data_IF_447102099921
#
_entry.id   IF_447102099921
#
_cell.length_a   1.000
_cell.length_b   1.000
_cell.length_c   1.000
_cell.angle_alpha   90.00
_cell.angle_beta   90.00
_cell.angle_gamma   90.00
#
_symmetry.space_group_name_H-M   'P 1'
#
loop_
_entity.id
_entity.type
_entity.pdbx_description
1 polymer ?
#
# COMPACT_ATOMS: atom_id res chain seq x y z
N UNK A 1 -3.01 -11.86 32.16
CA UNK A 1 -3.71 -10.56 30.93
C UNK A 1 -2.83 -9.83 31.70
N UNK A 2 -3.35 -8.70 32.66
CA UNK A 2 -2.58 -7.64 33.12
C UNK A 2 -1.41 -7.46 33.04
N UNK A 3 -0.39 -8.70 33.49
CA UNK A 3 0.99 -8.89 32.96
C UNK A 3 1.29 -8.67 31.57
N UNK A 4 1.01 -9.08 30.90
CA UNK A 4 1.29 -8.83 29.17
C UNK A 4 1.00 -7.34 28.83
N UNK A 5 0.04 -6.47 29.00
CA UNK A 5 -0.98 -5.49 28.85
C UNK A 5 0.25 -4.28 29.48
N UNK A 6 0.95 -4.54 30.84
CA UNK A 6 2.18 -3.59 31.23
C UNK A 6 2.99 -4.00 30.34
N UNK A 7 3.62 -4.65 30.19
CA UNK A 7 4.32 -5.21 28.83
C UNK A 7 4.45 -4.42 27.51
N UNK A 8 3.13 -4.84 26.97
CA UNK A 8 2.95 -4.06 26.00
C UNK A 8 2.77 -2.11 26.06
N UNK A 9 2.38 -1.73 27.25
CA UNK A 9 2.22 -0.55 27.86
C UNK A 9 3.78 0.24 28.01
N UNK A 10 4.59 -0.56 28.26
CA UNK A 10 6.11 -0.52 27.91
C UNK A 10 6.59 -0.24 26.93
N UNK A 11 6.41 -1.32 25.79
CA UNK A 11 6.88 -1.59 24.92
C UNK A 11 7.05 -0.40 23.52
N UNK A 12 5.55 0.21 23.59
CA UNK A 12 4.57 1.00 22.74
C UNK A 12 4.87 2.23 23.03
N UNK A 13 5.22 3.28 22.82
CA UNK A 13 4.70 5.22 23.35
C UNK A 13 3.35 5.60 22.80
N UNK A 14 3.30 4.26 21.13
CA UNK A 14 2.03 5.25 20.80
C UNK A 14 1.02 4.44 21.03
N UNK A 15 -0.13 5.14 21.62
CA UNK A 15 -1.35 4.76 22.24
C UNK A 15 -1.90 4.30 20.92
N UNK A 16 -1.68 4.58 19.69
CA UNK A 16 -3.08 3.36 18.75
C UNK A 16 -2.03 1.77 18.43
N UNK A 17 -0.83 1.90 18.61
CA UNK A 17 -0.01 0.94 18.18
C UNK A 17 -0.61 -0.14 19.57
N UNK A 18 -0.27 0.74 20.62
CA UNK A 18 0.03 -0.15 21.93
C UNK A 18 -1.70 -1.02 22.13
N UNK A 19 -3.07 -0.18 21.66
CA UNK A 19 -4.08 -0.54 21.68
C UNK A 19 -4.36 -1.80 20.65
N UNK A 20 -3.49 -1.52 19.35
CA UNK A 20 -3.81 -2.38 18.36
C UNK A 20 -3.33 -4.24 18.93
N UNK A 21 -1.77 -4.13 19.75
CA UNK A 21 -1.29 -5.02 20.00
C UNK A 21 -2.13 -5.44 21.21
N UNK A 22 -2.75 -4.99 22.41
CA UNK A 22 -3.75 -5.82 23.41
C UNK A 22 -4.80 -6.31 22.69
N UNK A 23 -5.27 -5.45 21.70
CA UNK A 23 -6.44 -6.03 20.79
C UNK A 23 -6.02 -7.24 20.52
N UNK A 24 -4.83 -7.83 19.85
CA UNK A 24 -4.22 -9.04 19.14
C UNK A 24 -4.57 -9.72 19.82
N UNK A 25 -3.53 -9.28 21.45
CA UNK A 25 -3.57 -10.11 22.55
C UNK A 25 -4.75 -10.73 23.22
N UNK A 26 -6.10 -10.00 23.33
CA UNK A 26 -6.97 -10.72 23.72
C UNK A 26 -7.67 -11.27 22.48
N UNK A 27 -7.90 -11.21 21.10
CA UNK A 27 -8.04 -12.18 20.28
C UNK A 27 -7.45 -13.56 20.37
N UNK A 28 -6.23 -13.24 19.95
CA UNK A 28 -5.18 -14.72 20.52
C UNK A 28 -5.83 -15.34 21.55
N UNK A 29 -6.21 -14.87 22.61
CA UNK A 29 -6.23 -15.57 23.97
C UNK A 29 -7.47 -16.02 23.52
N UNK A 30 -8.82 -15.46 23.23
CA UNK A 30 -10.28 -15.85 23.35
C UNK A 30 -10.19 -16.91 21.59
N UNK A 31 -9.21 -16.70 20.44
CA UNK A 31 -9.65 -17.72 19.62
C UNK A 31 -9.06 -19.17 19.59
N UNK A 32 -7.58 -19.29 20.75
CA UNK A 32 -7.06 -20.24 21.05
C UNK A 32 -7.72 -20.90 22.16
N UNK A 33 -9.09 -20.61 22.51
CA UNK A 33 -10.12 -20.39 24.13
C UNK A 33 -8.86 -20.96 25.42
N UNK A 34 -8.17 -19.86 25.63
CA UNK A 34 -6.73 -20.03 26.50
C UNK A 34 -6.86 -18.52 26.90
N UNK A 35 -7.47 -18.85 28.47
CA UNK A 35 -7.07 -17.56 29.38
C UNK A 35 -5.57 -17.27 30.11
N UNK A 36 -5.09 -18.16 30.24
CA UNK A 36 -3.61 -17.60 30.32
C UNK A 36 -3.25 -17.27 29.21
N UNK A 37 -2.16 -16.39 28.85
CA UNK A 37 -1.57 -16.84 27.37
C UNK A 37 -0.12 -16.93 27.52
N UNK A 38 0.00 -17.25 29.11
CA UNK A 38 1.42 -17.70 29.39
C UNK A 38 1.39 -19.23 28.84
N UNK A 39 0.06 -19.98 29.09
CA UNK A 39 0.25 -21.11 28.21
C UNK A 39 0.65 -21.49 27.16
N UNK A 40 -0.14 -20.18 26.02
CA UNK A 40 0.49 -20.01 24.92
C UNK A 40 2.23 -20.28 24.66
N UNK A 41 2.46 -19.42 25.33
CA UNK A 41 4.29 -18.91 25.15
C UNK A 41 4.81 -20.04 25.57
N UNK A 42 4.84 -20.64 26.13
CA UNK A 42 5.46 -21.72 26.72
C UNK A 42 5.49 -22.92 25.90
N UNK A 43 4.02 -23.58 25.04
CA UNK A 43 3.87 -24.63 24.23
C UNK A 43 3.77 -24.19 22.63
N UNK A 44 4.63 -23.63 21.72
CA UNK A 44 4.73 -23.56 20.74
C UNK A 44 4.40 -24.55 19.58
N UNK A 45 4.68 -26.01 19.59
CA UNK A 45 4.53 -27.08 18.98
C UNK A 45 2.86 -26.85 19.26
N UNK A 46 2.37 -26.84 20.29
CA UNK A 46 1.26 -27.11 20.31
C UNK A 46 0.11 -25.96 19.95
N UNK A 47 0.56 -25.10 19.56
CA UNK A 47 -0.35 -23.71 19.22
C UNK A 47 -0.02 -22.98 18.00
N UNK A 48 0.77 -23.26 17.38
CA UNK A 48 1.47 -22.83 15.85
C UNK A 48 0.35 -23.53 15.03
N UNK A 49 0.12 -25.08 14.96
CA UNK A 49 -0.49 -25.71 14.07
C UNK A 49 -2.38 -25.38 14.49
N UNK A 50 -2.54 -24.71 15.65
CA UNK A 50 -3.88 -24.13 15.84
C UNK A 50 -4.03 -22.62 15.42
N UNK A 51 -2.75 -21.58 15.41
CA UNK A 51 -2.59 -20.96 14.53
C UNK A 51 -2.99 -20.94 13.20
N UNK A 52 -2.12 -21.70 12.92
CA UNK A 52 -2.29 -21.77 11.15
C UNK A 52 -3.73 -22.72 10.57
N UNK A 53 -4.25 -23.04 11.32
CA UNK A 53 -5.93 -23.63 10.96
C UNK A 53 -7.36 -21.86 11.28
N UNK A 54 -6.40 -21.24 12.19
CA UNK A 54 -7.52 -19.89 12.38
C UNK A 54 -7.22 -18.69 11.62
N UNK A 55 -5.95 -18.75 11.52
CA UNK A 55 -4.93 -17.95 10.63
C UNK A 55 -4.59 -18.18 9.50
N UNK A 56 -5.67 -18.34 8.58
CA UNK A 56 -5.11 -19.10 7.08
C UNK A 56 -4.22 -17.61 6.31
N UNK A 57 -4.64 -16.40 6.40
CA UNK A 57 -3.49 -15.14 6.14
C UNK A 57 -2.09 -15.47 6.58
N UNK A 58 -1.23 -15.91 6.04
CA UNK A 58 0.46 -15.68 5.85
C UNK A 58 0.52 -14.14 6.85
N UNK A 59 0.18 -13.38 6.28
CA UNK A 59 0.21 -11.88 6.97
C UNK A 59 -0.42 -11.66 8.10
N UNK A 60 -1.62 -12.69 8.89
CA UNK A 60 -2.34 -12.44 10.29
C UNK A 60 -0.96 -13.29 11.24
N UNK A 61 -0.98 -13.92 10.45
CA UNK A 61 0.11 -15.19 11.29
C UNK A 61 1.21 -14.75 11.58
N UNK A 62 2.02 -13.60 10.83
CA UNK A 62 3.21 -12.72 11.15
C UNK A 62 2.55 -12.07 12.21
N UNK A 63 1.90 -11.34 12.22
CA UNK A 63 1.06 -10.34 13.17
C UNK A 63 1.33 -11.18 14.64
N UNK A 64 0.81 -12.12 14.72
CA UNK A 64 0.76 -12.91 15.78
C UNK A 64 1.90 -13.49 16.75
N UNK A 65 2.77 -14.04 15.43
CA UNK A 65 3.92 -14.36 16.06
C UNK A 65 4.59 -13.06 16.80
N UNK A 66 4.53 -12.23 15.35
CA UNK A 66 5.44 -10.65 16.15
C UNK A 66 5.34 -10.11 17.29
N UNK A 67 3.44 -10.34 17.73
CA UNK A 67 3.04 -9.73 19.28
C UNK A 67 3.66 -11.14 20.08
N UNK A 68 4.08 -12.24 19.91
CA UNK A 68 4.78 -13.34 20.75
C UNK A 68 6.09 -12.78 20.77
N UNK A 69 6.81 -12.59 19.95
CA UNK A 69 8.08 -12.38 20.27
C UNK A 69 8.31 -10.94 20.72
N UNK A 70 7.23 -10.20 20.61
CA UNK A 70 7.34 -8.61 21.65
C UNK A 70 7.09 -9.04 23.14
N UNK A 71 6.25 -9.99 23.78
CA UNK A 71 6.15 -10.38 24.92
C UNK A 71 7.34 -11.38 25.18
N UNK A 72 8.23 -11.49 24.81
CA UNK A 72 9.47 -12.45 24.95
C UNK A 72 10.68 -11.51 25.15
N UNK A 73 10.65 -10.40 23.97
CA UNK A 73 11.88 -9.48 24.42
C UNK A 73 11.55 -8.59 25.50
N UNK A 74 10.27 -8.40 25.82
CA UNK A 74 10.16 -7.10 26.33
C UNK A 74 9.81 -7.37 28.03
N UNK A 75 9.89 -8.89 28.00
CA UNK A 75 9.43 -8.94 29.24
C UNK A 75 10.56 -10.64 29.67
N UNK A 76 11.87 -10.22 30.06
CA UNK A 76 13.15 -11.17 30.46
C UNK A 76 12.96 -11.97 30.90
N UNK A 77 12.32 -11.86 32.28
CA UNK A 77 11.60 -12.96 32.89
C UNK A 77 11.20 -14.54 31.99
N UNK A 78 9.89 -14.06 31.69
CA UNK A 78 9.48 -15.18 30.36
C UNK A 78 9.97 -15.43 29.41
N UNK A 79 11.32 -14.60 28.91
CA UNK A 79 12.54 -15.29 27.71
C UNK A 79 13.46 -16.20 28.60
N UNK A 80 13.84 -15.85 29.97
CA UNK A 80 14.90 -16.65 30.89
C UNK A 80 14.77 -18.01 31.02
N UNK A 81 12.58 -18.18 31.50
CA UNK A 81 12.34 -19.00 31.95
C UNK A 81 11.88 -20.15 30.87
N UNK A 82 11.89 -19.54 29.55
CA UNK A 82 11.39 -20.23 28.60
C UNK A 82 12.27 -20.36 27.41
N UNK A 83 13.75 -20.18 27.28
CA UNK A 83 14.40 -20.02 26.23
C UNK A 83 14.24 -20.80 25.32
N UNK A 84 13.90 -22.05 25.20
CA UNK A 84 13.65 -22.61 24.26
C UNK A 84 12.54 -22.29 22.93
N UNK A 85 11.22 -22.26 24.04
CA UNK A 85 9.97 -21.20 23.25
C UNK A 85 10.27 -20.76 22.68
N UNK A 86 10.93 -19.89 23.17
CA UNK A 86 11.33 -18.39 22.98
C UNK A 86 12.49 -18.49 21.06
N UNK A 87 12.80 -19.23 21.13
CA UNK A 87 13.57 -19.84 20.29
C UNK A 87 12.65 -20.65 19.14
N UNK A 88 11.83 -21.07 19.12
CA UNK A 88 10.78 -21.96 18.32
C UNK A 88 10.03 -21.02 18.06
N UNK A 89 9.00 -20.02 19.22
CA UNK A 89 8.32 -18.78 18.36
C UNK A 89 9.25 -18.39 16.97
N UNK A 90 10.31 -17.90 17.23
CA UNK A 90 11.68 -16.93 16.62
C UNK A 90 11.57 -17.86 15.44
N UNK A 91 11.96 -18.87 15.51
CA UNK A 91 11.89 -20.01 14.18
C UNK A 91 10.48 -20.56 12.82
N UNK A 92 9.55 -20.17 13.80
CA UNK A 92 8.41 -20.42 12.80
C UNK A 92 8.26 -18.92 12.13
N UNK A 93 8.22 -17.63 13.09
CA UNK A 93 7.95 -16.25 12.45
C UNK A 93 9.00 -16.17 10.96
N UNK A 94 10.37 -16.50 11.57
CA UNK A 94 11.12 -16.28 10.32
C UNK A 94 11.06 -17.26 9.02
N UNK A 95 10.61 -18.32 9.24
CA UNK A 95 9.85 -19.22 8.12
C UNK A 95 8.62 -18.29 7.44
N UNK A 96 7.92 -17.79 8.39
CA UNK A 96 7.14 -17.24 7.49
C UNK A 96 7.63 -15.76 6.56
N UNK A 97 8.35 -14.95 7.44
CA UNK A 97 9.22 -13.84 6.82
C UNK A 97 9.46 -14.28 5.40
N UNK A 98 10.30 -15.57 5.36
CA UNK A 98 10.79 -16.13 3.90
C UNK A 98 9.81 -16.31 3.28
N UNK A 99 8.73 -17.35 3.66
CA UNK A 99 7.50 -17.17 2.51
C UNK A 99 7.42 -15.64 1.64
N UNK A 100 6.88 -14.93 2.60
CA UNK A 100 6.39 -13.48 2.33
C UNK A 100 7.56 -13.17 1.64
N UNK A 101 8.37 -12.78 1.84
CA UNK A 101 9.40 -12.11 0.98
C UNK A 101 9.81 -13.37 -0.72
N UNK A 102 9.83 -14.06 -0.29
CA UNK A 102 9.70 -14.76 -1.78
C UNK A 102 8.65 -14.58 -2.65
N UNK A 103 7.12 -14.17 -2.02
CA UNK A 103 6.40 -14.10 -2.65
C UNK A 103 6.09 -12.47 -3.25
N UNK A 104 7.42 -11.79 -2.41
CA UNK A 104 7.11 -10.51 -2.52
C UNK A 104 8.41 -10.28 -3.56
N UNK A 105 9.13 -10.80 -3.49
CA UNK A 105 10.60 -10.63 -4.78
C UNK A 105 9.60 -10.98 -6.50
N UNK A 106 8.43 -11.96 -6.47
CA UNK A 106 8.09 -12.44 -7.62
C UNK A 106 6.95 -11.67 -7.95
N UNK A 107 6.39 -10.60 -7.24
CA UNK A 107 5.90 -9.34 -7.25
C UNK A 107 4.17 -10.18 -7.76
N UNK A 108 3.90 -11.26 -6.94
CA UNK A 108 2.99 -12.42 -6.82
C UNK A 108 1.79 -11.52 -6.25
N UNK A 109 0.68 -10.99 -6.98
CA UNK A 109 -0.88 -10.49 -6.09
C UNK A 109 -1.41 -12.05 -5.46
N UNK A 110 -2.06 -11.62 -4.36
CA UNK A 110 -3.16 -12.97 -3.85
C UNK A 110 -4.43 -12.82 -4.44
N UNK A 111 -4.91 -14.06 -4.46
CA UNK A 111 -5.97 -14.68 -5.44
C UNK A 111 -6.63 -13.61 -5.15
N UNK A 112 -7.30 -13.19 -3.92
CA UNK A 112 -8.09 -11.95 -3.44
C UNK A 112 -7.72 -10.38 -4.43
N UNK A 113 -6.58 -10.34 -4.38
CA UNK A 113 -6.12 -9.18 -5.57
C UNK A 113 -6.30 -9.20 -6.57
N UNK A 114 -6.50 -10.31 -7.00
CA UNK A 114 -6.68 -10.74 -8.53
C UNK A 114 -7.79 -10.44 -8.75
N UNK A 115 -9.20 -11.03 -7.89
CA UNK A 115 -10.78 -11.20 -8.17
C UNK A 115 -11.59 -10.03 -7.87
N UNK A 116 -10.38 -8.66 -7.10
CA UNK A 116 -10.66 -7.44 -6.79
C UNK A 116 -10.26 -6.59 -7.67
N UNK A 117 -9.73 -6.64 -8.89
CA UNK A 117 -8.87 -6.05 -9.05
C UNK A 117 -9.62 -5.43 -10.36
N UNK A 118 -9.53 -4.10 -10.47
CA UNK A 118 -10.51 -2.93 -11.39
C UNK A 118 -9.40 -2.32 -11.97
N UNK A 119 -9.45 -2.83 -13.91
CA UNK A 119 -7.77 -1.96 -14.30
C UNK A 119 -8.64 -0.63 -14.47
N UNK A 120 -7.31 0.27 -14.45
CA UNK A 120 -7.25 1.63 -14.54
C UNK A 120 -8.21 2.46 -15.85
N UNK A 121 -8.29 1.68 -17.12
CA UNK A 121 -8.93 1.72 -18.39
C UNK A 121 -10.84 1.76 -17.51
N UNK A 122 -10.94 0.55 -17.16
CA UNK A 122 -12.15 0.63 -16.43
C UNK A 122 -12.43 1.51 -15.61
N UNK A 123 -11.72 1.96 -15.04
CA UNK A 123 -11.93 3.26 -13.82
C UNK A 123 -11.90 4.63 -15.04
N UNK A 124 -11.00 4.67 -15.65
CA UNK A 124 -11.50 6.14 -16.41
C UNK A 124 -12.39 5.87 -17.27
N UNK A 125 -13.18 4.76 -17.89
CA UNK A 125 -14.25 5.20 -18.71
C UNK A 125 -15.97 4.96 -17.77
N UNK A 126 -15.55 4.34 -16.39
CA UNK A 126 -16.92 4.89 -15.77
C UNK A 126 -16.82 6.31 -15.27
N UNK A 127 -15.67 6.78 -14.98
CA UNK A 127 -15.63 8.00 -14.65
C UNK A 127 -16.08 8.87 -16.27
N UNK A 128 -15.60 8.48 -16.99
CA UNK A 128 -16.39 9.48 -18.69
C UNK A 128 -18.16 9.07 -18.47
N UNK A 129 -18.42 8.26 -18.64
CA UNK A 129 -19.50 7.86 -18.40
C UNK A 129 -20.38 8.65 -17.09
N UNK A 130 -20.00 8.21 -15.93
CA UNK A 130 -20.56 9.56 -14.79
C UNK A 130 -20.64 11.19 -15.42
N UNK A 131 -19.72 11.68 -16.19
CA UNK A 131 -19.55 12.40 -16.13
C UNK A 131 -20.39 13.38 -17.15
N UNK A 132 -20.66 12.60 -18.10
CA UNK A 132 -22.15 12.86 -19.04
C UNK A 132 -22.71 12.11 -19.05
N UNK A 133 -23.42 11.53 -17.88
CA UNK A 133 -24.29 10.94 -16.85
C UNK A 133 -24.26 12.30 -15.73
N UNK A 134 -26.13 12.91 -16.50
CA UNK A 134 -26.17 14.29 -15.54
C UNK A 134 -27.70 13.62 -14.28
N UNK A 135 -27.78 14.15 -13.29
CA UNK A 135 -27.07 15.04 -12.66
C UNK A 135 -26.51 14.46 -11.06
N UNK A 136 -25.81 14.42 -10.93
CA UNK A 136 -24.83 13.88 -9.36
C UNK A 136 -25.75 14.34 -7.75
N UNK A 137 -27.64 13.87 -8.33
CA UNK A 137 -28.35 14.85 -6.94
C UNK A 137 -27.96 14.47 -5.50
N UNK A 138 -27.58 13.35 -5.51
CA UNK A 138 -27.41 13.07 -3.93
C UNK A 138 -25.59 13.20 -3.84
N UNK A 139 -25.28 13.68 -2.35
CA UNK A 139 -24.07 13.44 -1.80
C UNK A 139 -23.10 12.29 -1.88
N UNK A 140 -23.96 11.37 -2.22
CA UNK A 140 -23.30 10.32 -2.42
C UNK A 140 -22.77 9.98 -4.21
N UNK A 141 -23.75 9.98 -4.56
CA UNK A 141 -23.26 9.60 -6.10
C UNK A 141 -22.34 11.21 -6.71
N UNK A 142 -22.35 12.33 -6.24
CA UNK A 142 -21.84 13.13 -6.18
C UNK A 142 -20.01 12.63 -5.84
N UNK A 143 -19.87 12.28 -4.52
CA UNK A 143 -18.39 11.66 -4.07
C UNK A 143 -18.18 10.33 -4.64
N UNK A 144 -19.33 9.54 -5.51
CA UNK A 144 -18.36 8.58 -6.30
C UNK A 144 -18.31 9.17 -7.14
N UNK A 145 -18.48 10.20 -7.62
CA UNK A 145 -17.80 10.91 -9.35
C UNK A 145 -16.51 11.26 -8.53
N UNK A 146 -16.70 12.34 -7.81
CA UNK A 146 -15.17 12.94 -7.17
C UNK A 146 -14.38 12.15 -7.31
N UNK A 147 -14.24 10.55 -6.48
CA UNK A 147 -13.42 9.47 -5.96
C UNK A 147 -12.52 9.07 -7.52
N UNK A 148 -13.86 8.82 -8.52
CA UNK A 148 -13.25 8.33 -9.89
C UNK A 148 -12.25 9.82 -10.49
N UNK A 149 -12.79 10.94 -10.62
CA UNK A 149 -11.90 11.88 -10.86
C UNK A 149 -11.09 11.81 -10.18
N UNK A 150 -10.71 12.10 -8.88
CA UNK A 150 -9.50 12.57 -8.27
C UNK A 150 -8.34 10.86 -8.59
N UNK A 151 -9.32 10.09 -8.81
CA UNK A 151 -8.15 8.67 -9.22
C UNK A 151 -7.73 8.65 -10.90
N UNK A 152 -8.55 9.25 -11.39
CA UNK A 152 -7.87 9.70 -13.13
C UNK A 152 -7.04 10.91 -13.22
N UNK A 153 -6.67 11.98 -12.44
CA UNK A 153 -6.04 13.13 -12.46
C UNK A 153 -4.85 12.80 -11.56
N UNK A 154 -5.38 12.26 -10.39
CA UNK A 154 -4.09 12.44 -9.06
C UNK A 154 -3.48 11.14 -8.92
N UNK A 155 -2.21 10.73 -9.05
CA UNK A 155 -1.98 10.08 -8.14
C UNK A 155 -2.40 9.37 -6.57
N UNK A 156 -2.86 7.89 -6.82
CA UNK A 156 -3.54 7.54 -5.67
C UNK A 156 -2.94 7.48 -4.22
N UNK A 157 -3.72 8.74 -3.26
CA UNK A 157 -2.99 8.56 -2.21
C UNK A 157 -3.57 7.06 -1.21
N UNK A 158 -3.07 7.50 -0.36
CA UNK A 158 -3.55 6.48 1.32
C UNK A 158 -4.75 6.71 1.83
N UNK A 159 -5.64 6.05 2.46
CA UNK A 159 -6.82 6.61 2.98
C UNK A 159 -6.43 7.96 3.82
N UNK A 160 -5.12 8.56 3.47
CA UNK A 160 -5.37 9.93 4.06
C UNK A 160 -6.33 11.23 3.64
N UNK A 161 -6.79 10.87 2.06
CA UNK A 161 -7.83 11.98 1.77
C UNK A 161 -9.31 11.52 2.31
N UNK A 162 -9.50 10.83 3.44
CA UNK A 162 -11.15 10.85 3.65
C UNK A 162 -10.99 12.00 4.60
N UNK A 163 -9.87 12.89 5.24
CA UNK A 163 -10.50 14.30 5.84
C UNK A 163 -9.42 15.57 5.11
N UNK A 164 -9.56 15.40 3.92
CA UNK A 164 -8.73 16.37 3.40
C UNK A 164 -9.95 17.85 3.66
N UNK A 165 -9.38 18.75 3.85
CA UNK A 165 -10.57 19.79 4.10
C UNK A 165 -10.09 20.98 2.77
N UNK A 166 -11.72 21.77 2.59
CA UNK A 166 -11.29 22.65 1.39
C UNK A 166 -11.52 24.09 1.78
N UNK A 167 -10.08 24.52 1.35
CA UNK A 167 -9.97 25.91 1.51
C UNK A 167 -10.69 26.64 0.24
N UNK A 168 -11.33 27.70 -0.21
CA UNK A 168 -11.71 28.48 -1.28
C UNK A 168 -10.79 29.69 -1.80
N UNK A 169 -10.00 30.19 -0.66
CA UNK A 169 -9.46 31.64 -0.70
C UNK A 169 -8.03 31.22 -0.51
N UNK A 170 -7.76 31.84 0.22
CA UNK A 170 -5.93 31.95 0.58
C UNK A 170 -5.62 30.64 1.06
N UNK A 171 -4.37 30.28 1.28
CA UNK A 171 -3.58 29.42 1.88
C UNK A 171 -3.24 29.72 2.90
N UNK A 172 -3.94 28.63 3.66
CA UNK A 172 -4.08 28.51 5.50
C UNK A 172 -2.95 28.26 5.80
N UNK A 173 -2.00 27.82 4.75
CA UNK A 173 -0.41 27.78 5.80
C UNK A 173 -0.72 26.45 6.61
N UNK A 174 -1.74 25.42 6.95
CA UNK A 174 -1.86 24.61 7.91
C UNK A 174 -1.00 23.73 7.88
N UNK A 175 0.21 23.29 9.26
CA UNK A 175 0.75 21.56 9.13
C UNK A 175 0.02 20.78 10.04
N UNK A 176 -1.02 21.15 10.44
CA UNK A 176 -1.96 20.47 11.24
C UNK A 176 -2.99 19.63 10.88
N UNK A 177 -3.40 20.05 9.48
CA UNK A 177 -4.01 19.16 8.73
C UNK A 177 -4.15 18.90 6.96
N UNK A 178 -4.38 17.79 6.52
CA UNK A 178 -4.56 18.08 5.02
C UNK A 178 -5.82 18.67 4.00
N UNK A 179 -5.30 19.40 3.36
CA UNK A 179 -6.28 20.61 2.64
C UNK A 179 -5.98 20.62 1.10
N UNK A 180 -7.16 21.03 0.78
CA UNK A 180 -7.18 21.56 -0.66
C UNK A 180 -7.52 22.96 -0.57
N UNK A 181 -6.29 23.70 -1.63
CA UNK A 181 -6.96 25.24 -1.73
C UNK A 181 -7.38 25.07 -3.36
N UNK A 182 -9.31 25.67 -3.21
CA UNK A 182 -9.59 25.82 -4.40
C UNK A 182 -9.76 27.43 -4.85
N UNK A 183 -8.75 27.80 -5.71
CA UNK A 183 -8.28 29.38 -5.72
C UNK A 183 -9.26 29.87 -6.75
N UNK A 184 -10.32 30.70 -6.98
CA UNK A 184 -10.84 31.26 -7.40
C UNK A 184 -10.76 32.34 -8.72
N UNK A 185 -9.64 32.97 -8.32
CA UNK A 185 -8.65 33.99 -9.04
C UNK A 185 -7.54 33.85 -8.56
N UNK A 186 -6.70 34.09 -10.05
CA UNK A 186 -5.14 33.90 -9.92
C UNK A 186 -4.39 32.56 -9.59
N UNK A 187 -3.60 32.15 -10.43
CA UNK A 187 -3.26 30.70 -9.77
C UNK A 187 -3.24 29.60 -9.57
N UNK A 188 -2.42 28.78 -9.26
CA UNK A 188 -3.36 26.96 -9.55
C UNK A 188 -4.13 26.83 -8.07
N UNK A 189 -4.90 25.87 -8.80
CA UNK A 189 -5.68 25.20 -7.22
C UNK A 189 -4.40 23.74 -6.79
N UNK A 190 -4.21 23.33 -5.67
CA UNK A 190 -3.37 22.63 -5.24
C UNK A 190 -3.45 21.62 -4.18
N UNK A 191 -3.28 20.48 -3.59
CA UNK A 191 -3.67 19.88 -3.01
C UNK A 191 -2.16 19.84 -1.61
N UNK A 192 -2.64 19.59 -0.46
CA UNK A 192 -1.20 19.74 0.78
C UNK A 192 -1.47 18.11 1.56
N UNK A 193 -0.65 17.53 1.65
CA UNK A 193 -0.52 16.62 2.96
C UNK A 193 0.32 16.86 3.94
N UNK A 194 0.33 17.03 4.83
CA UNK A 194 0.84 16.81 5.87
C UNK A 194 0.51 16.00 6.88
N UNK A 195 -0.24 15.40 6.92
CA UNK A 195 -0.56 13.98 8.18
C UNK A 195 -0.48 12.86 7.72
N UNK A 196 0.00 12.01 7.08
CA UNK A 196 0.35 11.31 6.72
C UNK A 196 1.47 9.89 7.31
N UNK A 197 1.26 8.69 7.01
CA UNK A 197 1.80 7.80 7.47
C UNK A 197 3.32 8.03 7.49
N UNK A 198 3.77 8.52 6.13
CA UNK A 198 5.43 8.93 5.93
C UNK A 198 5.74 9.91 5.87
N UNK A 199 4.79 11.35 6.71
CA UNK A 199 5.38 12.10 6.68
C UNK A 199 6.73 12.84 7.51
N UNK A 200 7.04 12.27 8.53
CA UNK A 200 8.48 11.73 8.85
C UNK A 200 9.34 12.41 7.61
N UNK A 201 9.30 11.62 6.33
CA UNK A 201 10.34 11.54 5.78
C UNK A 201 10.29 12.58 4.48
N UNK A 202 9.18 12.72 4.32
CA UNK A 202 8.82 13.76 3.44
C UNK A 202 8.07 15.04 3.41
N UNK A 203 7.99 15.33 5.04
CA UNK A 203 7.02 16.88 5.66
C UNK A 203 5.92 17.17 4.84
N UNK A 204 5.67 18.10 4.33
CA UNK A 204 4.66 18.56 3.73
C UNK A 204 4.71 17.91 1.96
N UNK A 205 3.90 17.71 1.39
CA UNK A 205 3.83 16.90 -0.01
C UNK A 205 2.81 18.39 -0.47
N UNK A 206 3.64 19.32 -1.49
CA UNK A 206 1.95 19.46 -2.25
C UNK A 206 1.98 19.43 -3.81
N UNK A 207 1.08 19.00 -4.45
CA UNK A 207 0.81 18.64 -5.57
C UNK A 207 -0.28 19.84 -6.64
N UNK A 208 -0.01 20.19 -7.57
CA UNK A 208 -1.09 21.10 -8.27
C UNK A 208 -2.39 20.14 -8.57
N UNK A 209 -3.39 21.00 -8.75
CA UNK A 209 -4.36 19.95 -9.37
C UNK A 209 -4.78 20.31 -10.58
N UNK A 210 -4.70 19.40 -11.54
CA UNK A 210 -5.27 19.56 -12.91
C UNK A 210 -6.76 20.40 -13.23
N UNK A 211 -6.88 21.07 -14.31
CA UNK A 211 -8.02 22.56 -14.34
C UNK A 211 -9.77 21.14 -13.83
N UNK A 212 -9.33 20.19 -15.04
CA UNK A 212 -10.37 19.72 -15.22
C UNK A 212 -10.91 18.76 -13.72
N UNK A 213 -9.98 18.32 -12.89
CA UNK A 213 -9.94 18.08 -11.30
C UNK A 213 -10.64 19.16 -10.50
N UNK A 214 -10.26 20.29 -10.75
CA UNK A 214 -10.70 21.75 -10.09
C UNK A 214 -12.13 21.93 -10.39
N UNK A 215 -12.58 21.71 -11.77
CA UNK A 215 -13.98 21.64 -12.53
C UNK A 215 -15.11 20.95 -11.67
N UNK A 216 -14.21 19.43 -11.50
CA UNK A 216 -15.02 18.34 -10.89
C UNK A 216 -15.43 18.65 -9.44
N UNK A 217 -14.31 19.22 -8.47
CA UNK A 217 -14.46 19.70 -7.22
C UNK A 217 -14.74 20.64 -6.50
N UNK A 218 -15.44 21.34 -7.62
CA UNK A 218 -16.02 23.09 -8.08
C UNK A 218 -17.55 22.48 -7.85
N UNK A 219 -17.73 21.72 -8.66
CA UNK A 219 -19.26 20.95 -9.04
C UNK A 219 -19.63 20.82 -7.73
N UNK A 220 -18.59 19.54 -7.64
CA UNK A 220 -19.82 18.60 -6.54
C UNK A 220 -19.37 19.81 -5.17
N UNK A 221 -18.57 20.60 -4.98
CA UNK A 221 -18.98 21.24 -4.05
C UNK A 221 -20.23 22.01 -3.91
N UNK A 222 -20.43 22.71 -4.95
CA UNK A 222 -21.24 24.22 -5.11
C UNK A 222 -22.64 22.87 -4.91
N UNK A 223 -22.97 22.18 -5.65
CA UNK A 223 -24.09 21.27 -5.12
C UNK A 223 -24.54 20.56 -4.03
N UNK A 224 -23.03 20.01 -3.56
CA UNK A 224 -23.34 19.48 -2.23
C UNK A 224 -22.85 20.68 -1.23
N UNK A 225 -22.70 21.51 -0.27
CA UNK A 225 -21.82 22.22 -0.06
C UNK A 225 -21.18 21.93 1.51
N UNK A 226 -19.76 21.30 1.46
CA UNK A 226 -18.85 20.67 2.70
C UNK A 226 -17.79 21.05 2.60
N UNK A 227 -17.27 21.06 4.31
CA UNK A 227 -16.03 21.43 4.33
C UNK A 227 -14.62 21.06 4.30
N UNK A 228 -15.10 19.69 3.47
CA UNK A 228 -14.08 18.18 3.30
C UNK A 228 -14.04 17.91 2.45
N UNK A 229 -13.63 16.91 0.76
CA UNK A 229 -13.52 16.96 0.10
C UNK A 229 -14.67 15.52 -0.13
N UNK A 230 -14.40 14.52 1.18
CA UNK A 230 -15.26 13.85 1.24
C UNK A 230 -15.47 13.15 2.78
N UNK A 231 -17.45 13.39 2.64
CA UNK A 231 -17.59 13.74 4.31
C UNK A 231 -18.70 12.15 4.17
N UNK A 232 -19.10 11.66 5.45
CA UNK A 232 -20.00 11.25 6.18
C UNK A 232 -21.40 11.92 5.91
N UNK A 233 -22.49 11.49 6.18
CA UNK A 233 -23.95 11.90 5.63
C UNK A 233 -24.40 12.77 6.60
N UNK A 234 -23.56 13.08 8.20
CA UNK A 234 -23.53 13.99 8.77
C UNK A 234 -22.90 14.88 8.17
N UNK A 235 -21.93 15.46 7.55
CA UNK A 235 -20.71 16.53 7.36
C UNK A 235 -19.45 16.19 8.04
N UNK A 236 -19.45 15.32 8.74
CA UNK A 236 -18.01 14.79 9.37
C UNK A 236 -17.01 14.42 8.41
N UNK A 237 -15.59 14.30 8.64
CA UNK A 237 -14.59 14.11 7.67
C UNK A 237 -14.56 12.67 7.75
N UNK A 238 -14.03 11.96 7.07
CA UNK A 238 -13.87 10.17 6.94
C UNK A 238 -12.59 10.28 7.87
N UNK A 239 -12.53 9.41 8.63
CA UNK A 239 -11.36 8.59 9.45
C UNK A 239 -10.79 7.72 8.48
N UNK A 240 -9.49 7.53 8.57
CA UNK A 240 -8.57 6.26 7.39
C UNK A 240 -9.43 5.18 6.79
N UNK A 241 -10.14 4.90 8.23
CA UNK A 241 -10.88 3.32 7.85
C UNK A 241 -12.12 3.69 7.63
N UNK A 242 -13.01 4.71 7.93
CA UNK A 242 -14.04 4.97 6.93
C UNK A 242 -13.94 4.79 5.85
N UNK A 243 -13.08 5.87 5.85
CA UNK A 243 -12.94 6.23 3.64
C UNK A 243 -12.37 5.04 3.45
N UNK A 244 -11.18 3.83 3.95
CA UNK A 244 -11.50 2.59 3.12
C UNK A 244 -12.37 1.59 2.52
N UNK A 245 -13.37 2.00 3.80
CA UNK A 245 -14.51 1.20 3.38
C UNK A 245 -15.60 1.95 2.75
N UNK A 246 -15.52 3.68 2.93
CA UNK A 246 -16.41 4.21 1.43
C UNK A 246 -15.93 3.66 0.70
N UNK A 247 -14.25 3.66 0.08
CA UNK A 247 -13.97 3.57 -1.51
C UNK A 247 -14.37 1.77 -1.99
N UNK A 248 -14.03 0.63 -0.68
CA UNK A 248 -14.39 -0.58 -1.56
C UNK A 248 -15.85 -0.59 -1.79
N UNK A 249 -17.25 0.50 -1.08
CA UNK A 249 -18.37 0.24 -1.74
C UNK A 249 -18.38 0.59 -2.40
N UNK A 250 -18.00 1.87 -2.70
CA UNK A 250 -18.19 2.51 -4.36
C UNK A 250 -17.65 1.30 -5.36
N UNK A 251 -16.33 0.99 -5.22
CA UNK A 251 -15.82 0.18 -6.02
C UNK A 251 -16.91 -1.17 -6.12
N UNK A 252 -17.34 -1.88 -4.98
CA UNK A 252 -18.42 -2.75 -5.29
C UNK A 252 -19.74 -2.51 -5.90
N UNK A 253 -20.34 -1.32 -5.81
CA UNK A 253 -21.30 -0.66 -6.51
C UNK A 253 -21.32 -0.24 -7.99
N UNK A 254 -20.00 0.06 -8.27
CA UNK A 254 -19.66 0.54 -9.40
C UNK A 254 -19.17 -0.83 -10.18
N UNK A 255 -18.69 -1.51 -9.90
CA UNK A 255 -17.33 -2.27 -10.67
C UNK A 255 -18.30 -4.14 -10.35
N UNK A 256 -18.68 -3.93 -9.54
CA UNK A 256 -19.01 -5.48 -8.82
C UNK A 256 -17.76 -6.02 -7.78
N UNK A 257 -16.61 -5.38 -7.54
CA UNK A 257 -15.33 -5.62 -7.22
C UNK A 257 -15.60 -4.38 -6.09
N UNK A 258 -15.15 -5.00 -4.93
CA UNK A 258 -14.48 -4.18 -3.38
C UNK A 258 -13.00 -3.97 -3.73
N UNK A 259 -12.83 -3.21 -4.15
CA UNK A 259 -10.97 -2.67 -4.52
C UNK A 259 -11.11 -1.76 -4.11
N UNK A 260 -10.12 -2.04 -2.76
CA UNK A 260 -9.48 -1.38 -1.68
C UNK A 260 -8.26 0.03 -2.11
N UNK A 261 -8.76 0.97 -1.49
CA UNK A 261 -7.32 2.02 -1.48
C UNK A 261 -6.13 2.03 -1.74
N UNK A 262 -5.32 0.41 -0.84
CA UNK A 262 -4.02 -0.25 -1.26
C UNK A 262 -3.88 -0.47 -2.83
N UNK A 263 -5.15 -1.50 -3.05
CA UNK A 263 -5.21 -1.86 -4.51
C UNK A 263 -5.59 -1.27 -5.80
N UNK A 264 -5.61 0.12 -5.43
CA UNK A 264 -5.81 1.51 -6.14
C UNK A 264 -4.23 1.55 -6.59
N UNK A 265 -3.32 1.57 -5.25
CA UNK A 265 -2.18 1.86 -5.98
C UNK A 265 -1.78 1.10 -6.69
N UNK A 266 -1.54 -0.31 -6.14
CA UNK A 266 -0.83 -1.61 -7.34
C UNK A 266 -1.67 -1.56 -8.79
N UNK A 267 -3.03 -0.99 -8.62
CA UNK A 267 -3.14 -0.86 -10.15
C UNK A 267 -2.34 0.64 -11.25
N UNK A 268 -2.90 1.56 -10.54
CA UNK A 268 -1.72 2.82 -11.04
C UNK A 268 -0.79 2.63 -11.28
N UNK A 269 0.35 1.54 -10.26
CA UNK A 269 1.81 1.79 -10.49
C UNK A 269 2.20 0.47 -11.48
N UNK A 270 1.50 -0.65 -11.97
CA UNK A 270 1.34 -1.47 -12.82
C UNK A 270 0.85 -1.15 -14.57
N UNK A 271 -0.29 -0.22 -14.63
CA UNK A 271 -0.53 0.13 -15.59
C UNK A 271 -0.28 1.55 -16.01
N UNK A 272 0.51 1.97 -15.47
CA UNK A 272 0.65 3.79 -15.46
C UNK A 272 1.95 4.21 -15.54
N UNK A 273 2.89 3.35 -14.58
CA UNK A 273 4.53 3.88 -14.45
C UNK A 273 4.81 2.81 -15.22
N UNK A 274 6.13 3.15 -15.74
CA UNK A 274 7.09 2.44 -16.93
C UNK A 274 8.80 2.90 -15.84
N UNK A 275 8.90 1.57 -15.34
CA UNK A 275 9.90 2.39 -13.85
C UNK A 275 11.46 2.06 -15.23
N UNK A 276 11.20 1.66 -16.35
CA UNK A 276 12.23 1.23 -17.42
C UNK A 276 12.56 2.65 -18.02
N UNK A 277 11.75 3.18 -18.45
CA UNK A 277 11.49 4.32 -18.90
C UNK A 277 11.74 6.02 -18.16
N UNK A 278 11.55 5.02 -16.79
CA UNK A 278 11.88 6.75 -15.73
C UNK A 278 13.75 6.50 -14.79
N UNK A 279 14.06 7.88 -14.89
CA UNK A 279 14.88 8.13 -13.96
C UNK A 279 14.72 7.71 -12.88
N UNK A 280 16.14 7.62 -11.82
CA UNK A 280 15.64 7.51 -9.82
C UNK A 280 14.96 8.16 -9.40
N UNK A 281 15.16 9.84 -9.97
CA UNK A 281 14.52 11.25 -9.29
C UNK A 281 13.08 11.48 -9.93
N UNK A 282 12.54 11.06 -11.45
CA UNK A 282 11.08 10.69 -11.41
C UNK A 282 10.81 9.70 -10.24
N UNK A 283 11.24 8.29 -10.76
CA UNK A 283 10.39 7.17 -9.56
C UNK A 283 10.34 7.89 -7.95
N UNK A 284 11.36 8.65 -7.42
CA UNK A 284 11.42 9.41 -6.16
C UNK A 284 9.84 10.40 -6.20
N UNK A 285 10.18 11.16 -6.93
CA UNK A 285 8.77 12.17 -7.37
C UNK A 285 7.28 11.64 -7.44
N UNK A 286 7.59 10.68 -7.69
CA UNK A 286 6.41 9.63 -8.14
C UNK A 286 5.90 9.15 -6.89
N UNK A 287 7.26 8.38 -6.10
CA UNK A 287 6.63 7.68 -4.76
C UNK A 287 6.35 8.63 -4.21
N UNK A 288 6.45 10.08 -3.98
CA UNK A 288 6.40 11.00 -3.01
C UNK A 288 5.29 11.72 -3.21
N UNK A 289 4.70 11.82 -4.42
CA UNK A 289 3.68 12.27 -4.65
C UNK A 289 2.67 11.21 -4.61
N UNK A 290 2.89 9.60 -3.99
CA UNK A 290 1.75 8.69 -3.82
C UNK A 290 2.18 8.76 -2.39
N UNK A 291 3.28 9.30 -1.58
CA UNK A 291 2.85 9.08 -0.21
C UNK A 291 3.65 8.40 0.43
N UNK A 292 4.29 7.47 -0.30
CA UNK A 292 5.29 6.29 -0.42
C UNK A 292 6.97 6.55 -0.34
N UNK A 293 7.47 5.48 -0.44
CA UNK A 293 9.09 5.77 -0.63
C UNK A 293 9.53 5.07 -2.00
N UNK A 294 10.17 5.14 -2.47
CA UNK A 294 10.74 4.57 -3.90
C UNK A 294 10.89 2.88 -3.78
N UNK A 295 11.69 2.73 -3.25
CA UNK A 295 11.94 1.20 -2.60
C UNK A 295 10.20 0.40 -2.51
N UNK A 296 9.36 1.09 -2.09
CA UNK A 296 7.81 0.53 -1.43
C UNK A 296 7.19 0.03 -3.26
N UNK A 297 7.16 1.44 -3.77
CA UNK A 297 6.43 1.38 -4.54
C UNK A 297 6.73 -0.07 -5.93
N UNK A 298 8.37 -0.10 -6.17
CA UNK A 298 8.68 -1.35 -6.80
C UNK A 298 7.77 -2.33 -6.51
N UNK A 299 7.64 -2.48 -5.41
CA UNK A 299 6.50 -3.77 -4.86
C UNK A 299 5.40 -4.17 -5.14
N UNK A 300 5.13 -2.62 -5.37
CA UNK A 300 3.05 -2.37 -6.23
C UNK A 300 3.57 -2.93 -7.15
N UNK A 301 4.62 -2.82 -8.05
CA UNK A 301 4.30 -3.00 -9.44
C UNK A 301 4.20 -4.91 -9.49
N UNK A 302 3.11 -5.38 -10.69
CA UNK A 302 2.72 -6.46 -11.07
C UNK A 302 2.99 -7.04 -12.02
N UNK A 303 3.07 -7.84 -12.97
CA UNK A 303 3.37 -8.73 -13.88
C UNK A 303 1.75 -8.29 -14.41
N UNK A 304 1.87 -7.52 -15.64
CA UNK A 304 0.71 -7.24 -16.18
C UNK A 304 -0.57 -8.93 -16.80
N UNK A 305 0.65 -9.45 -17.00
CA UNK A 305 0.30 -11.04 -17.57
C UNK A 305 -0.66 -11.85 -16.56
N UNK A 306 -0.41 -11.51 -14.94
CA UNK A 306 -0.88 -12.26 -13.89
C UNK A 306 -2.33 -12.12 -13.49
N UNK A 307 -2.81 -10.44 -13.76
CA UNK A 307 -3.68 -9.63 -13.65
C UNK A 307 -4.66 -9.74 -14.42
N UNK A 308 -4.38 -9.69 -15.77
CA UNK A 308 -5.39 -9.25 -16.57
C UNK A 308 -5.17 -10.37 -17.96
N UNK A 309 -5.75 -11.65 -17.67
CA UNK A 309 -5.30 -12.51 -18.80
C UNK A 309 -6.52 -12.55 -20.11
N UNK A 310 -7.40 -11.57 -20.10
CA UNK A 310 -8.23 -10.43 -21.45
C UNK A 310 -7.34 -9.54 -22.10
N UNK A 311 -6.34 -8.81 -21.46
CA UNK A 311 -5.81 -8.25 -22.35
C UNK A 311 -4.38 -8.40 -22.39
N UNK A 312 -3.99 -9.42 -22.01
CA UNK A 312 -3.18 -9.74 -22.74
C UNK A 312 -3.33 -11.12 -24.03
N UNK A 313 -4.71 -11.24 -23.93
CA UNK A 313 -5.17 -11.89 -25.51
C UNK A 313 -4.55 -11.50 -26.94
N UNK A 314 -4.59 -10.09 -26.72
CA UNK A 314 -4.28 -9.88 -27.98
C UNK A 314 -3.15 -9.73 -28.27
N UNK A 315 -1.78 -9.69 -27.28
CA UNK A 315 -0.68 -10.07 -26.90
C UNK A 315 0.15 -11.36 -26.77
N UNK A 316 -0.66 -12.26 -26.67
CA UNK A 316 -0.63 -13.68 -27.48
C UNK A 316 -0.77 -14.13 -28.86
N UNK A 317 -0.64 -13.60 -29.50
CA UNK A 317 -0.77 -13.61 -30.64
C UNK A 317 0.54 -13.28 -31.11
N UNK A 318 1.39 -12.99 -30.63
CA UNK A 318 2.71 -12.93 -31.18
C UNK A 318 3.79 -13.55 -30.52
N UNK A 319 4.05 -14.40 -31.52
CA UNK A 319 5.14 -15.60 -31.42
C UNK A 319 5.39 -16.22 -30.40
N UNK A 320 4.99 -17.35 -30.19
CA UNK A 320 5.40 -18.53 -29.12
C UNK A 320 6.55 -19.48 -29.87
N UNK A 321 7.30 -19.15 -30.82
CA UNK A 321 8.53 -19.46 -31.35
C UNK A 321 9.52 -19.46 -30.35
N UNK A 322 10.53 -20.31 -29.63
CA UNK A 322 11.25 -19.70 -28.52
C UNK A 322 12.32 -19.38 -29.78
N UNK A 323 12.73 -18.07 -29.73
CA UNK A 323 14.08 -17.56 -30.14
C UNK A 323 15.47 -18.06 -28.85
N UNK A 324 15.49 -19.04 -29.17
CA UNK A 324 16.93 -19.77 -28.52
C UNK A 324 17.84 -18.56 -28.85
N UNK A 325 18.63 -17.85 -28.16
CA UNK A 325 19.70 -16.92 -28.32
C UNK A 325 20.59 -18.02 -28.31
N UNK A 326 20.94 -17.92 -29.42
CA UNK A 326 22.84 -18.95 -29.85
C UNK A 326 23.54 -17.86 -28.92
N UNK A 327 23.94 -17.63 -27.98
CA UNK A 327 25.42 -17.29 -27.48
C UNK A 327 26.36 -18.12 -28.29
N UNK A 328 26.80 -17.67 -29.14
CA UNK A 328 27.98 -17.17 -30.38
C UNK A 328 29.01 -17.05 -29.17
N UNK A 329 29.69 -17.76 -28.11
CA UNK A 329 31.30 -17.17 -27.84
C UNK A 329 31.67 -17.11 -29.02
N UNK A 330 32.50 -16.15 -28.86
CA UNK A 330 33.45 -15.35 -29.59
C UNK A 330 34.79 -16.09 -29.24
N UNK A 331 35.59 -17.50 -29.20
CA UNK A 331 36.52 -17.49 -28.24
C UNK A 331 37.61 -16.70 -29.39
N UNK A 332 37.99 -15.14 -28.66
CA UNK A 332 39.53 -14.62 -29.10
C UNK A 332 40.70 -15.36 -29.13
N UNK A 333 41.32 -16.38 -29.91
CA UNK A 333 42.64 -16.58 -29.97
C UNK A 333 43.51 -15.59 -30.35
N UNK A 334 43.93 -15.23 -28.66
CA UNK A 334 45.45 -14.34 -28.86
C UNK A 334 46.87 -15.41 -28.78
N UNK A 335 46.74 -14.88 -30.46
CA UNK A 335 48.43 -15.75 -30.17
C UNK A 335 49.01 -14.94 -29.38
N UNK A 336 50.57 -15.82 -29.38
CA UNK A 336 51.26 -15.30 -28.37
C UNK A 336 52.61 -14.60 -28.90
N UNK A 337 52.62 -13.48 -28.59
CA UNK A 337 53.74 -12.23 -29.18
C UNK A 337 55.09 -12.84 -28.19
N UNK A 338 55.95 -13.25 -29.62
CA UNK A 338 57.13 -13.20 -29.58
C UNK A 338 57.89 -12.61 -28.75
N UNK A 339 58.54 -12.85 -27.31
CA UNK A 339 59.32 -11.92 -26.33
C UNK A 339 61.02 -12.02 -27.21
N UNK A 340 61.25 -11.04 -27.35
CA UNK A 340 63.01 -10.44 -28.10
C UNK A 340 63.27 -9.89 -26.77
N UNK A 341 64.35 -10.81 -26.64
CA UNK A 341 65.54 -10.29 -25.89
C UNK A 341 66.62 -9.44 -26.16
N UNK A 342 66.67 -8.09 -25.59
CA UNK A 342 67.85 -7.49 -25.88
C UNK A 342 68.79 -7.68 -24.55
N UNK A 343 70.32 -7.94 -24.67
CA UNK A 343 71.21 -8.37 -24.24
C UNK A 343 71.82 -6.69 -23.29
N UNK A 344 71.78 -6.48 -22.21
CA UNK A 344 72.37 -5.17 -21.66
C UNK A 344 73.87 -6.13 -21.55
N UNK A 345 74.84 -4.97 -22.43
CA UNK A 345 76.09 -4.66 -21.83
C UNK A 345 76.72 -3.57 -21.43
N UNK A 346 77.53 -3.20 -20.56
CA UNK A 346 77.73 -2.32 -19.40
C UNK A 346 76.83 -1.59 -18.64
#
# INVERSE_FOLDING_TARGET
>A
MDRFNQVLDKAFPNAKTKENYKSRLRGLTKMLNEADPTLILKAPDTYYPKLQTIYPSLSTRKNMLTLILVLFREDPTLKSENPAAAAKWKQYHDDLVRIQEAKVRRSEPEDKQVKQYTSYEEITDKYRKLKTQTPHNTLKTSQQFLLLSILVHLRPKRADLGAVKVYKTDDPRKTDENYVVLRTEGGSSYLVMNLYKTSKYYQTVEEDLPDELVKDLRTSLGRHPRNYIFTKENGEPMSNNTYSVFVKHIFEELFGRSTGVSLLRHIYITEKLDFDDMTIQEQEDEAKLMLHTSGLQRRYKWPKKVICPKLCAPYMKIDTTPKTRKFKRKLSSKKPTKKTRRSLQH
#
